data_IF_356828654683
#
_entry.id   IF_356828654683
#
_cell.length_a   1.000
_cell.length_b   1.000
_cell.length_c   1.000
_cell.angle_alpha   90.00
_cell.angle_beta   90.00
_cell.angle_gamma   90.00
#
_symmetry.space_group_name_H-M   'P 1'
#
loop_
_entity.id
_entity.type
_entity.pdbx_description
1 polymer ?
#
# COMPACT_ATOMS: atom_id res chain seq x y z
N UNK A 1 -6.20 9.77 -13.64
CA UNK A 1 -7.67 9.32 -13.05
C UNK A 1 -7.82 8.24 -11.67
N UNK A 2 -8.37 8.39 -11.09
CA UNK A 2 -8.65 7.42 -10.00
C UNK A 2 -10.15 6.79 -10.13
N UNK A 3 -10.32 5.28 -10.08
CA UNK A 3 -11.83 5.21 -10.43
C UNK A 3 -11.72 3.83 -9.52
N UNK A 4 -13.10 3.39 -8.65
CA UNK A 4 -13.49 2.44 -7.74
C UNK A 4 -14.18 1.33 -8.37
N UNK A 5 -13.81 -0.36 -8.26
CA UNK A 5 -14.46 -1.28 -8.72
C UNK A 5 -15.83 -1.09 -8.30
N UNK A 6 -16.95 -1.94 -8.89
CA UNK A 6 -17.82 -2.34 -8.24
C UNK A 6 -18.09 -3.37 -7.92
N UNK A 7 -18.60 -3.78 -6.24
CA UNK A 7 -18.50 -5.10 -6.27
C UNK A 7 -17.44 -5.53 -5.21
N UNK A 8 -17.72 -6.62 -4.63
CA UNK A 8 -16.19 -7.18 -3.80
C UNK A 8 -15.82 -8.34 -4.45
N UNK A 9 -15.88 -8.75 -5.82
CA UNK A 9 -14.99 -9.79 -6.38
C UNK A 9 -13.55 -9.13 -6.71
N UNK A 10 -13.20 -8.02 -6.72
CA UNK A 10 -11.69 -7.58 -6.85
C UNK A 10 -10.69 -7.05 -5.78
N UNK A 11 -9.49 -7.48 -5.87
CA UNK A 11 -8.65 -7.18 -4.62
C UNK A 11 -7.81 -6.11 -4.24
N UNK A 12 -8.73 -4.94 -5.19
CA UNK A 12 -7.81 -3.42 -5.20
C UNK A 12 -9.42 -2.55 -4.90
N UNK A 13 -9.08 -2.05 -4.53
CA UNK A 13 -9.62 -0.30 -4.11
C UNK A 13 -9.97 0.60 -4.85
N UNK A 14 -8.99 0.86 -5.78
CA UNK A 14 -8.72 1.63 -6.65
C UNK A 14 -8.20 1.53 -7.52
N UNK A 15 -8.67 2.20 -8.89
CA UNK A 15 -7.49 2.21 -10.14
C UNK A 15 -7.02 3.54 -10.20
N UNK A 16 -5.23 4.13 -10.65
CA UNK A 16 -5.05 5.11 -10.93
C UNK A 16 -4.28 5.39 -12.13
N UNK A 17 -4.92 5.83 -12.90
CA UNK A 17 -5.02 6.39 -14.48
C UNK A 17 -3.85 7.36 -14.01
N UNK A 18 -2.26 6.65 -15.15
CA UNK A 18 -1.44 8.21 -14.77
C UNK A 18 -0.98 8.57 -16.21
N UNK A 19 -1.94 8.14 -17.00
CA UNK A 19 -2.04 8.48 -18.87
C UNK A 19 -1.35 7.72 -19.14
N UNK A 20 -0.02 6.94 -18.54
CA UNK A 20 0.79 5.62 -19.65
C UNK A 20 0.41 4.35 -18.99
N UNK A 21 0.20 4.30 -17.49
CA UNK A 21 -0.17 2.82 -16.78
C UNK A 21 -1.21 2.89 -15.81
N UNK A 22 -1.89 1.96 -15.56
CA UNK A 22 -3.31 1.85 -14.80
C UNK A 22 -2.83 0.90 -14.17
N UNK A 23 -2.75 1.69 -12.70
CA UNK A 23 -2.29 0.85 -11.15
C UNK A 23 -3.46 0.50 -10.34
N UNK A 24 -3.34 -0.63 -10.24
CA UNK A 24 -4.64 -1.50 -9.04
C UNK A 24 -4.21 -1.32 -7.95
N UNK A 25 -4.74 -0.07 -6.50
CA UNK A 25 -4.18 -0.16 -5.63
C UNK A 25 -5.49 -0.39 -4.59
N UNK A 26 -4.84 -1.43 -3.89
CA UNK A 26 -5.15 -1.78 -2.65
C UNK A 26 -5.05 -0.64 -0.93
N UNK A 27 -6.02 -0.10 -0.68
CA UNK A 27 -6.21 1.34 0.45
C UNK A 27 -5.97 -0.10 2.25
N UNK A 28 -4.81 0.07 2.95
CA UNK A 28 -4.55 -0.66 4.48
C UNK A 28 -4.61 0.73 4.88
N UNK A 29 -5.28 0.55 6.18
CA UNK A 29 -5.20 1.70 7.53
C UNK A 29 -4.78 1.03 8.90
N UNK A 30 -3.85 1.81 9.47
CA UNK A 30 -3.56 0.64 10.70
C UNK A 30 -3.74 1.90 11.91
N UNK A 31 -3.58 1.11 13.19
CA UNK A 31 -3.70 1.82 14.29
C UNK A 31 -3.05 1.54 15.07
N UNK A 32 -2.53 -0.06 15.33
CA UNK A 32 -2.17 -0.94 16.21
C UNK A 32 -0.55 -1.29 16.30
N UNK A 33 0.11 -0.76 17.55
CA UNK A 33 1.41 -0.96 17.73
C UNK A 33 1.56 -1.71 18.92
N UNK A 34 3.12 -2.58 18.68
CA UNK A 34 3.66 -3.27 19.20
C UNK A 34 4.54 -2.69 19.13
N UNK A 35 5.59 -2.50 20.72
CA UNK A 35 6.72 -2.78 20.75
C UNK A 35 7.44 -1.31 19.89
N UNK A 36 6.87 -0.36 20.11
CA UNK A 36 7.41 1.05 19.33
C UNK A 36 6.77 0.90 17.59
N UNK A 37 6.16 0.03 16.95
CA UNK A 37 6.06 -0.13 15.79
C UNK A 37 4.91 -0.24 15.54
N UNK A 38 4.32 0.48 14.49
CA UNK A 38 2.67 -0.01 14.02
C UNK A 38 2.73 -1.37 13.07
N UNK A 39 1.70 -2.14 12.65
CA UNK A 39 1.92 -3.46 12.47
C UNK A 39 0.55 -3.65 11.58
N UNK A 40 0.81 -3.90 10.11
CA UNK A 40 -0.19 -3.94 9.48
C UNK A 40 -0.06 -5.23 8.86
N UNK A 41 -1.71 -5.70 8.65
CA UNK A 41 -1.55 -6.91 7.95
C UNK A 41 -1.68 -6.52 6.23
N UNK A 42 -1.24 -7.36 5.57
CA UNK A 42 -0.95 -7.25 3.89
C UNK A 42 -1.60 -8.64 3.64
N UNK A 43 -2.18 -9.08 4.07
CA UNK A 43 -2.71 -10.06 3.32
C UNK A 43 -4.38 -9.84 3.12
N UNK A 44 -4.60 -10.80 2.18
CA UNK A 44 -6.14 -10.72 1.70
C UNK A 44 -6.49 -12.10 2.28
N UNK A 45 -8.15 -11.74 2.52
CA UNK A 45 -8.31 -13.33 3.05
C UNK A 45 -9.04 -13.84 1.81
N UNK A 46 -9.06 -15.08 1.38
CA UNK A 46 -10.01 -15.67 0.79
C UNK A 46 -10.54 -16.94 1.18
N UNK A 47 -11.81 -17.33 0.87
CA UNK A 47 -12.38 -19.00 1.61
C UNK A 47 -11.84 -18.90 3.12
N UNK A 48 -12.00 -18.17 4.28
CA UNK A 48 -11.49 -17.76 5.68
C UNK A 48 -10.01 -18.29 5.47
N UNK A 49 -9.23 -18.12 4.30
CA UNK A 49 -7.83 -18.25 4.40
C UNK A 49 -7.27 -16.92 4.17
N UNK A 50 -5.99 -16.63 4.94
CA UNK A 50 -5.10 -15.19 4.69
C UNK A 50 -3.92 -15.42 3.63
N UNK A 51 -4.26 -15.14 2.40
CA UNK A 51 -3.03 -15.10 1.56
C UNK A 51 -2.71 -14.00 1.03
N UNK A 52 -1.13 -13.98 0.34
CA UNK A 52 -0.60 -12.61 -0.23
C UNK A 52 -1.14 -12.08 -1.17
N UNK A 53 -1.23 -10.80 -1.25
CA UNK A 53 -1.44 -9.81 -2.78
C UNK A 53 -0.27 -10.60 -4.02
N UNK A 54 -0.40 -10.96 -4.91
CA UNK A 54 0.19 -10.90 -6.07
C UNK A 54 -0.08 -9.81 -7.18
N UNK A 55 1.19 -9.73 -8.13
CA UNK A 55 0.89 -9.12 -8.89
C UNK A 55 0.17 -8.70 -9.39
N UNK A 56 -0.58 -10.12 -10.27
CA UNK A 56 -1.86 -9.95 -11.03
C UNK A 56 -2.71 -9.67 -10.02
N UNK A 57 -2.97 -9.32 -9.16
CA UNK A 57 -4.22 -9.12 -8.11
C UNK A 57 -4.22 -7.23 -7.94
N UNK A 58 -3.16 -6.81 -7.31
CA UNK A 58 -2.92 -5.09 -7.33
C UNK A 58 -1.53 -5.05 -7.84
N UNK A 59 -1.20 -3.75 -7.84
CA UNK A 59 0.06 -3.31 -7.77
C UNK A 59 0.82 -2.66 -7.00
N UNK A 60 -0.32 -1.97 -6.19
CA UNK A 60 0.58 -1.19 -5.16
C UNK A 60 -0.48 -1.29 -3.82
N UNK A 61 -0.10 -1.98 -2.17
CA UNK A 61 -0.90 -1.41 -1.55
C UNK A 61 -0.19 -0.30 -0.69
N UNK A 62 -1.49 1.10 -0.77
CA UNK A 62 -0.91 1.92 0.23
C UNK A 62 -1.83 1.88 1.40
N UNK A 63 -0.72 2.37 2.18
CA UNK A 63 -0.88 1.95 3.84
C UNK A 63 -1.30 3.37 4.55
N UNK A 64 -1.92 3.58 5.41
CA UNK A 64 -2.33 4.85 6.22
C UNK A 64 -2.19 4.70 7.70
N UNK A 65 -1.28 5.09 8.38
CA UNK A 65 -1.08 4.89 9.80
C UNK A 65 -1.83 6.67 10.19
N UNK A 66 -2.86 6.10 10.75
CA UNK A 66 -3.89 7.77 10.75
C UNK A 66 -3.19 7.94 12.01
N UNK A 67 -2.95 7.60 13.12
CA UNK A 67 -2.02 8.16 14.45
C UNK A 67 -1.24 9.40 14.15
N UNK A 68 -0.30 8.56 12.92
CA UNK A 68 0.85 9.72 12.51
C UNK A 68 0.59 10.40 11.03
N UNK A 69 -0.90 10.38 10.83
CA UNK A 69 -1.13 10.91 9.41
C UNK A 69 -0.04 10.64 7.82
N UNK A 70 0.38 9.41 8.02
CA UNK A 70 1.77 9.17 6.74
C UNK A 70 1.28 8.27 6.16
N UNK A 71 1.65 7.98 4.97
CA UNK A 71 1.50 7.10 4.01
C UNK A 71 2.35 6.48 3.71
N UNK A 72 2.04 5.33 3.21
CA UNK A 72 2.89 4.13 2.57
C UNK A 72 2.67 3.81 1.50
N UNK A 73 3.49 4.44 0.44
CA UNK A 73 3.34 3.65 -1.15
C UNK A 73 3.98 2.45 -1.57
N UNK A 74 3.62 1.18 -1.42
CA UNK A 74 4.18 -0.27 -1.41
C UNK A 74 3.80 -0.42 -2.85
N UNK A 75 5.16 -1.01 -3.65
CA UNK A 75 4.86 -1.73 -4.72
C UNK A 75 4.72 -3.65 -4.30
N UNK A 76 3.70 -3.82 -4.86
CA UNK A 76 3.32 -5.20 -4.00
C UNK A 76 4.62 -6.67 -3.97
N UNK A 77 5.58 -6.00 -4.82
CA UNK A 77 6.43 -7.16 -4.76
C UNK A 77 7.66 -6.89 -3.28
N UNK A 78 7.69 -6.30 -2.76
CA UNK A 78 7.68 -5.51 -1.16
C UNK A 78 7.21 -5.98 -0.32
N UNK A 79 6.37 -6.73 -0.58
CA UNK A 79 5.14 -7.68 0.46
C UNK A 79 5.02 -8.73 0.31
N UNK A 80 6.38 -9.50 -0.83
CA UNK A 80 6.17 -11.15 -0.86
C UNK A 80 6.31 -11.78 0.14
N UNK A 81 5.54 -13.00 0.25
CA UNK A 81 5.52 -13.72 1.15
C UNK A 81 5.22 -13.00 2.73
N UNK A 82 5.20 -12.19 3.29
CA UNK A 82 5.01 -10.91 4.40
C UNK A 82 3.70 -11.28 4.63
N UNK A 83 2.97 -11.35 5.88
CA UNK A 83 1.98 -11.46 6.86
C UNK A 83 1.49 -10.16 6.94
N UNK A 84 2.59 -9.10 7.90
CA UNK A 84 2.74 -7.77 8.28
C UNK A 84 3.70 -7.28 7.89
N UNK A 85 3.89 -6.14 7.91
CA UNK A 85 5.01 -5.08 7.50
C UNK A 85 4.53 -4.36 9.31
N UNK A 86 5.65 -3.65 9.49
CA UNK A 86 5.80 -2.47 10.71
C UNK A 86 6.61 -1.32 9.60
N UNK A 87 5.52 -0.31 10.86
CA UNK A 87 6.45 1.24 10.40
C UNK A 87 6.41 1.99 11.78
N UNK A 88 7.39 2.76 11.32
CA UNK A 88 7.57 3.93 12.24
C UNK A 88 7.98 5.42 11.67
N UNK A 89 6.61 5.82 11.35
CA UNK A 89 6.75 7.25 10.81
C UNK A 89 7.82 8.21 11.28
N UNK A 90 7.67 8.15 12.62
CA UNK A 90 8.71 9.75 13.23
C UNK A 90 9.99 8.57 13.44
N UNK A 91 9.91 7.83 13.24
CA UNK A 91 11.95 6.84 13.22
C UNK A 91 12.56 7.39 12.56
N UNK A 92 13.82 6.76 12.75
CA UNK A 92 15.02 7.14 11.38
C UNK A 92 14.89 5.47 10.93
N UNK A 93 15.95 6.18 9.41
CA UNK A 93 15.52 5.26 8.39
C UNK A 93 15.97 3.83 9.22
N UNK A 94 16.47 3.87 10.09
CA UNK A 94 16.89 2.25 10.70
C UNK A 94 16.02 1.43 11.49
N UNK A 95 14.98 2.57 11.99
CA UNK A 95 13.59 2.13 12.78
C UNK A 95 12.29 1.76 11.56
N UNK A 96 12.42 3.04 10.59
CA UNK A 96 11.29 2.79 9.89
C UNK A 96 12.12 1.73 8.48
N UNK A 97 11.88 0.82 8.64
CA UNK A 97 12.29 -0.31 7.08
C UNK A 97 11.76 0.01 5.56
N UNK A 98 10.77 0.45 6.05
CA UNK A 98 9.74 0.81 5.39
C UNK A 98 9.76 2.17 4.40
N UNK A 99 10.68 3.10 4.99
CA UNK A 99 10.99 4.49 5.28
C UNK A 99 11.25 4.98 3.77
N UNK A 100 11.88 4.43 3.12
CA UNK A 100 11.87 4.86 2.03
C UNK A 100 10.51 4.87 0.82
N UNK A 101 9.59 4.46 1.44
CA UNK A 101 8.34 4.53 0.62
C UNK A 101 7.31 4.99 1.12
N UNK A 102 7.90 6.05 2.16
CA UNK A 102 6.61 7.07 3.36
C UNK A 102 6.59 7.85 2.15
N UNK A 103 5.40 8.22 1.60
CA UNK A 103 5.30 9.32 1.02
C UNK A 103 5.21 9.20 -0.32
N UNK A 104 5.53 8.23 -0.62
CA UNK A 104 6.21 7.92 -2.09
C UNK A 104 5.19 8.20 -3.35
N UNK A 105 4.28 8.95 -3.26
CA UNK A 105 3.43 8.94 -4.63
C UNK A 105 4.08 9.38 -5.63
N UNK A 106 5.38 9.84 -5.85
CA UNK A 106 6.09 9.51 -7.46
C UNK A 106 5.87 8.27 -8.25
N UNK A 107 5.89 7.19 -7.45
CA UNK A 107 5.51 5.68 -7.76
C UNK A 107 4.64 5.95 -8.53
N UNK A 108 3.39 6.33 -8.53
CA UNK A 108 2.02 6.07 -9.19
C UNK A 108 2.27 7.22 -10.20
N UNK A 109 3.41 8.13 -10.55
CA UNK A 109 3.42 9.28 -11.18
C UNK A 109 3.32 8.81 -12.63
N UNK A 110 2.76 9.32 -13.84
CA UNK A 110 3.34 9.15 -15.08
C UNK A 110 5.07 9.19 -15.06
N UNK A 111 5.28 9.05 -16.48
CA UNK A 111 6.78 9.65 -16.96
C UNK A 111 7.15 10.89 -17.23
N UNK A 112 6.24 11.32 -17.24
CA UNK A 112 6.23 13.23 -17.20
C UNK A 112 6.51 13.95 -16.09
N UNK A 113 6.31 13.05 -14.50
CA UNK A 113 6.26 13.24 -13.50
C UNK A 113 4.65 13.92 -12.94
N UNK A 114 3.86 14.04 -14.20
CA UNK A 114 2.17 14.72 -13.61
C UNK A 114 1.78 13.40 -12.45
N UNK A 115 1.41 14.30 -11.64
CA UNK A 115 1.00 14.16 -10.12
C UNK A 115 -0.50 14.43 -11.12
N UNK A 116 -1.14 12.66 -10.17
CA UNK A 116 -2.87 12.37 -10.38
C UNK A 116 -4.14 13.56 -10.28
N UNK A 117 -5.00 13.81 -10.84
CA UNK A 117 -5.48 15.17 -10.70
C UNK A 117 -6.65 14.22 -10.16
#
# INVERSE_FOLDING_TARGET
MVSRPCGDIYHYDFIVDNGRDLWRVQVKTGSYMMEGLYQLCVRRRTGGVQVPYTKSEVDFVVAYIFPDDTWYVLPVRELAQRETVSFCPKGSSRQDHFGYFREAWHLLQGPDGLVFG
#
